data_IF_937669879060
#
_entry.id   IF_937669879060
#
_cell.length_a   1.000
_cell.length_b   1.000
_cell.length_c   1.000
_cell.angle_alpha   90.00
_cell.angle_beta   90.00
_cell.angle_gamma   90.00
#
_symmetry.space_group_name_H-M   'P 1'
#
loop_
_entity.id
_entity.type
_entity.pdbx_description
1 polymer ?
#
# COMPACT_ATOMS: atom_id res chain seq x y z
N UNK A 1 -11.66 -41.27 -32.43
CA UNK A 1 -12.54 -40.67 -30.88
C UNK A 1 -12.49 -38.93 -30.93
N UNK A 2 -13.44 -38.47 -30.70
CA UNK A 2 -13.67 -37.00 -30.67
C UNK A 2 -13.89 -36.94 -28.94
N UNK A 3 -12.48 -36.54 -28.22
CA UNK A 3 -12.20 -36.30 -27.16
C UNK A 3 -13.05 -35.01 -26.75
N UNK A 4 -14.47 -34.90 -26.43
CA UNK A 4 -15.26 -33.29 -26.26
C UNK A 4 -14.52 -33.39 -24.54
N UNK A 5 -13.68 -32.51 -24.57
CA UNK A 5 -13.42 -32.56 -22.89
C UNK A 5 -14.75 -31.14 -22.14
N UNK A 6 -15.47 -32.43 -21.24
CA UNK A 6 -16.09 -31.82 -20.66
C UNK A 6 -16.16 -30.38 -19.49
N UNK A 7 -15.61 -29.63 -20.12
CA UNK A 7 -15.37 -28.04 -19.31
C UNK A 7 -15.71 -28.12 -18.06
N UNK A 8 -17.37 -28.14 -18.20
CA UNK A 8 -18.77 -28.07 -17.27
C UNK A 8 -18.37 -29.31 -15.62
N UNK A 9 -17.77 -30.25 -15.80
CA UNK A 9 -17.51 -31.37 -15.00
C UNK A 9 -15.99 -30.68 -14.60
N UNK A 10 -15.38 -30.24 -15.16
CA UNK A 10 -13.61 -29.33 -14.68
C UNK A 10 -14.02 -28.48 -13.69
N UNK A 11 -15.31 -27.90 -14.04
CA UNK A 11 -15.11 -26.30 -13.29
C UNK A 11 -16.22 -26.57 -12.23
N UNK A 12 -17.18 -27.92 -12.20
CA UNK A 12 -17.44 -28.13 -10.91
C UNK A 12 -16.92 -28.66 -10.07
N UNK A 13 -15.33 -29.46 -10.62
CA UNK A 13 -14.68 -29.89 -9.65
C UNK A 13 -13.73 -28.63 -9.00
N UNK A 14 -13.85 -27.53 -9.32
CA UNK A 14 -12.72 -26.57 -9.18
C UNK A 14 -11.32 -26.04 -9.82
N UNK A 15 -11.01 -27.53 -11.25
CA UNK A 15 -10.02 -27.71 -11.67
C UNK A 15 -9.58 -26.67 -12.57
N UNK A 16 -10.77 -25.34 -12.84
CA UNK A 16 -10.58 -24.46 -13.96
C UNK A 16 -10.12 -23.29 -13.70
N UNK A 17 -9.67 -23.03 -12.46
CA UNK A 17 -10.45 -22.10 -11.95
C UNK A 17 -9.12 -22.26 -10.23
N UNK A 18 -8.08 -23.09 -10.25
CA UNK A 18 -7.54 -23.52 -8.58
C UNK A 18 -6.12 -22.61 -9.01
N UNK A 19 -6.22 -21.65 -8.22
CA UNK A 19 -5.02 -20.98 -8.04
C UNK A 19 -3.71 -21.78 -7.50
N UNK A 20 -2.92 -21.59 -8.21
CA UNK A 20 -1.62 -22.10 -8.39
C UNK A 20 -0.49 -21.38 -8.43
N UNK A 21 0.24 -21.03 -7.03
CA UNK A 21 1.21 -20.36 -7.08
C UNK A 21 2.21 -20.78 -7.99
N UNK A 22 3.27 -20.08 -8.41
CA UNK A 22 4.10 -20.72 -9.40
C UNK A 22 5.52 -20.89 -8.71
N UNK A 23 5.46 -19.77 -7.39
CA UNK A 23 7.04 -20.27 -6.00
C UNK A 23 6.71 -21.01 -5.72
N UNK A 24 7.74 -22.55 -6.42
CA UNK A 24 7.85 -23.63 -5.83
C UNK A 24 8.81 -23.36 -4.30
N UNK A 25 8.51 -23.64 -3.40
CA UNK A 25 9.16 -23.33 -2.23
C UNK A 25 10.63 -24.22 -2.80
N UNK A 26 11.81 -22.95 -3.08
CA UNK A 26 12.97 -23.87 -3.40
C UNK A 26 13.96 -24.58 -2.28
N UNK A 27 13.24 -25.75 -2.43
CA UNK A 27 14.45 -27.21 -2.07
C UNK A 27 15.07 -27.29 -2.95
N UNK A 28 16.44 -27.07 -3.09
CA UNK A 28 17.11 -27.33 -4.02
C UNK A 28 16.93 -29.42 -3.75
N UNK A 29 16.10 -30.30 -4.83
CA UNK A 29 16.34 -31.18 -4.72
C UNK A 29 17.44 -32.76 -5.08
N UNK A 30 18.68 -32.54 -4.41
CA UNK A 30 19.51 -32.92 -4.43
C UNK A 30 19.00 -34.67 -4.24
N UNK A 31 19.53 -34.80 -6.11
CA UNK A 31 19.67 -36.12 -6.52
C UNK A 31 18.23 -37.20 -6.99
N UNK A 32 18.95 -37.14 -8.47
CA UNK A 32 19.08 -38.33 -9.14
C UNK A 32 19.24 -38.34 -10.67
N UNK A 33 20.16 -39.15 -10.83
CA UNK A 33 20.84 -39.74 -12.14
C UNK A 33 19.80 -40.20 -13.33
N UNK A 34 20.19 -39.11 -14.48
CA UNK A 34 19.71 -39.76 -15.75
C UNK A 34 19.01 -41.55 -16.36
N UNK A 35 17.85 -41.26 -16.20
CA UNK A 35 17.27 -42.40 -17.14
C UNK A 35 16.06 -41.85 -17.83
N UNK A 36 16.48 -41.53 -19.47
CA UNK A 36 15.51 -41.03 -20.35
C UNK A 36 13.87 -42.39 -20.46
N UNK A 37 12.55 -42.12 -20.49
CA UNK A 37 11.89 -42.73 -20.36
C UNK A 37 10.59 -41.78 -20.75
N UNK A 38 10.17 -40.97 -22.02
CA UNK A 38 9.35 -40.76 -21.90
C UNK A 38 8.14 -41.27 -21.92
N UNK A 39 7.23 -41.10 -20.57
CA UNK A 39 5.98 -41.20 -20.39
C UNK A 39 5.36 -40.23 -20.39
N UNK A 40 3.87 -40.05 -20.25
CA UNK A 40 2.91 -38.41 -19.65
C UNK A 40 3.76 -38.35 -18.71
N UNK A 41 4.01 -36.90 -18.77
CA UNK A 41 3.90 -36.01 -17.93
C UNK A 41 2.85 -36.16 -16.38
N UNK A 42 2.82 -37.10 -15.67
CA UNK A 42 2.06 -36.99 -14.93
C UNK A 42 2.74 -36.01 -13.41
N UNK A 43 2.11 -34.52 -13.69
CA UNK A 43 2.87 -33.54 -12.93
C UNK A 43 2.16 -34.05 -11.38
N UNK A 44 2.74 -35.10 -10.59
CA UNK A 44 2.36 -35.54 -9.17
C UNK A 44 2.65 -33.95 -9.13
N UNK A 45 0.91 -34.08 -8.03
CA UNK A 45 0.46 -33.13 -7.47
C UNK A 45 1.19 -32.86 -5.87
N UNK A 46 1.97 -32.52 -5.82
CA UNK A 46 2.58 -32.49 -4.66
C UNK A 46 1.41 -31.64 -3.79
N UNK A 47 0.83 -32.46 -2.47
CA UNK A 47 -0.23 -32.10 -1.93
C UNK A 47 -0.27 -30.99 -0.65
N UNK A 48 0.87 -30.89 -0.76
CA UNK A 48 1.27 -29.69 0.44
C UNK A 48 1.17 -28.73 0.00
N UNK A 49 2.06 -28.31 -1.09
CA UNK A 49 1.88 -27.01 -1.81
C UNK A 49 0.33 -26.96 -2.21
N UNK A 50 -0.19 -27.85 -2.80
CA UNK A 50 -1.89 -27.56 -2.78
C UNK A 50 -2.92 -27.10 -2.03
N UNK A 51 -2.51 -27.59 -0.78
CA UNK A 51 -2.74 -27.33 0.95
C UNK A 51 -2.13 -25.81 1.53
N UNK A 52 -1.38 -25.64 0.91
CA UNK A 52 -0.49 -23.92 1.46
C UNK A 52 -1.23 -22.65 0.47
N UNK A 53 -1.23 -23.53 -0.61
CA UNK A 53 -2.47 -22.54 -2.06
C UNK A 53 -4.05 -22.17 -1.50
N UNK A 54 -4.23 -23.34 -0.89
CA UNK A 54 -5.67 -23.14 -0.24
C UNK A 54 -5.75 -21.72 0.78
N UNK A 55 -4.94 -22.20 1.55
CA UNK A 55 -4.76 -21.39 2.86
C UNK A 55 -4.35 -20.14 2.36
N UNK A 56 -3.75 -19.57 2.03
CA UNK A 56 -3.69 -18.81 1.50
C UNK A 56 -4.53 -17.84 0.38
N UNK A 57 -4.88 -18.23 -0.42
CA UNK A 57 -6.49 -18.06 -0.69
C UNK A 57 -7.53 -17.51 0.36
N UNK A 58 -7.71 -18.18 0.85
CA UNK A 58 -8.53 -17.95 2.24
C UNK A 58 -7.97 -17.01 2.88
N UNK A 59 -6.90 -16.79 2.95
CA UNK A 59 -6.55 -15.76 3.92
C UNK A 59 -6.22 -14.88 3.31
N UNK A 60 -6.06 -14.47 1.96
CA UNK A 60 -6.16 -13.15 0.66
C UNK A 60 -7.74 -12.99 0.73
N UNK A 61 -8.75 -13.81 1.35
CA UNK A 61 -10.13 -13.25 0.88
C UNK A 61 -11.32 -13.06 1.80
N UNK A 62 -10.38 -13.44 3.21
CA UNK A 62 -11.40 -13.87 4.11
C UNK A 62 -12.28 -12.52 4.62
N UNK A 63 -12.02 -11.51 4.35
CA UNK A 63 -12.23 -10.11 4.81
C UNK A 63 -13.33 -9.20 3.21
N UNK A 64 -13.08 -10.06 2.04
CA UNK A 64 -13.96 -10.01 0.94
C UNK A 64 -15.30 -10.40 1.30
N UNK A 65 -16.62 -9.77 1.76
CA UNK A 65 -17.63 -9.81 1.73
C UNK A 65 -18.85 -9.71 0.58
N UNK A 66 -20.24 -10.19 0.29
CA UNK A 66 -20.81 -9.32 -0.68
C UNK A 66 -21.28 -8.32 -0.56
N UNK A 67 -21.36 -7.52 1.21
CA UNK A 67 -21.75 -6.29 1.12
C UNK A 67 -20.73 -5.29 0.88
N UNK A 68 -19.21 -5.96 1.24
CA UNK A 68 -18.43 -4.89 0.46
C UNK A 68 -17.78 -4.97 -1.23
N UNK A 69 -18.12 -5.84 -2.05
CA UNK A 69 -18.22 -6.18 -3.03
C UNK A 69 -19.28 -5.06 -3.70
N UNK A 70 -20.56 -5.33 -3.02
CA UNK A 70 -21.59 -4.52 -3.34
C UNK A 70 -21.71 -2.50 -3.02
N UNK A 71 -20.24 -2.31 -2.23
CA UNK A 71 -19.69 -1.22 -1.86
C UNK A 71 -18.93 -0.83 -3.09
N UNK A 72 -18.07 -1.91 -3.43
CA UNK A 72 -16.84 -1.40 -4.12
C UNK A 72 -17.45 -1.20 -5.45
N UNK A 73 -18.37 -2.19 -6.14
CA UNK A 73 -18.89 -2.60 -7.70
C UNK A 73 -19.82 -2.31 -7.36
N UNK A 74 -20.86 -2.08 -6.88
CA UNK A 74 -22.38 -1.67 -7.11
C UNK A 74 -23.06 -3.20 -6.98
N UNK A 75 -24.28 -3.18 -7.61
CA UNK A 75 -25.03 -3.51 -7.31
C UNK A 75 -25.06 -5.18 -8.12
N UNK A 76 -24.86 -6.52 -8.13
CA UNK A 76 -24.75 -7.34 -8.38
C UNK A 76 -26.08 -7.64 -9.37
N UNK A 77 -25.57 -8.42 -10.72
CA UNK A 77 -25.99 -8.83 -11.63
C UNK A 77 -26.48 -10.18 -11.59
N UNK A 78 -27.56 -10.96 -11.75
CA UNK A 78 -27.31 -12.63 -11.58
C UNK A 78 -26.66 -13.32 -12.69
N UNK A 79 -26.04 -14.07 -12.18
CA UNK A 79 -25.63 -15.57 -13.48
C UNK A 79 -26.82 -16.11 -14.06
N UNK A 80 -26.52 -17.15 -14.83
CA UNK A 80 -27.14 -17.85 -15.27
C UNK A 80 -27.74 -18.87 -14.39
N UNK A 81 -27.77 -19.41 -13.04
CA UNK A 81 -27.16 -19.93 -12.15
C UNK A 81 -28.82 -19.20 -11.04
N UNK A 82 -28.86 -17.68 -11.10
CA UNK A 82 -29.25 -17.12 -10.31
C UNK A 82 -28.70 -16.29 -9.20
N UNK A 83 -27.17 -16.64 -9.04
CA UNK A 83 -26.70 -16.41 -7.96
C UNK A 83 -26.16 -15.12 -8.23
N UNK A 84 -25.76 -14.23 -7.46
CA UNK A 84 -25.09 -12.67 -7.23
C UNK A 84 -23.72 -12.75 -7.79
N UNK A 85 -23.56 -11.62 -9.12
CA UNK A 85 -22.37 -11.43 -9.86
C UNK A 85 -21.90 -10.13 -10.17
N UNK A 86 -20.42 -10.08 -9.02
CA UNK A 86 -20.09 -8.63 -9.61
C UNK A 86 -19.09 -8.84 -10.34
N UNK A 87 -19.16 -7.71 -11.40
CA UNK A 87 -18.18 -7.60 -12.71
C UNK A 87 -16.98 -6.50 -12.40
N UNK A 88 -15.75 -7.28 -12.88
CA UNK A 88 -14.94 -5.76 -13.12
C UNK A 88 -14.04 -6.57 -14.20
N UNK A 89 -13.32 -4.95 -14.70
CA UNK A 89 -12.79 -5.46 -16.12
C UNK A 89 -11.52 -4.85 -15.50
N UNK A 90 -10.27 -4.76 -16.28
CA UNK A 90 -9.03 -4.25 -16.49
C UNK A 90 -9.14 -2.65 -16.46
N UNK A 91 -9.98 -2.00 -17.29
CA UNK A 91 -10.63 -1.30 -17.59
C UNK A 91 -11.37 0.13 -16.67
N UNK A 92 -12.17 -1.37 -15.65
CA UNK A 92 -12.88 -0.68 -14.14
C UNK A 92 -12.44 0.10 -13.71
N UNK A 93 -12.71 1.65 -13.10
CA UNK A 93 -11.68 2.73 -12.47
C UNK A 93 -12.64 3.59 -11.87
N UNK A 94 -11.79 3.58 -10.60
CA UNK A 94 -12.12 5.11 -9.66
C UNK A 94 -12.55 6.69 -10.70
N UNK A 95 -13.34 7.30 -10.04
CA UNK A 95 -13.27 8.80 -11.02
C UNK A 95 -11.92 9.78 -10.71
N UNK A 96 -11.62 9.13 -9.26
CA UNK A 96 -10.59 9.64 -8.94
C UNK A 96 -9.35 10.05 -9.73
N UNK A 97 -8.86 8.26 -9.91
CA UNK A 97 -8.04 8.05 -10.85
C UNK A 97 -7.99 8.04 -12.02
N UNK A 98 -9.35 8.57 -12.70
CA UNK A 98 -9.66 8.72 -14.36
C UNK A 98 -9.19 9.87 -15.42
N UNK A 99 -8.34 9.55 -16.26
CA UNK A 99 -7.96 10.46 -16.95
C UNK A 99 -8.78 11.48 -17.49
N UNK A 100 -9.24 12.45 -17.04
CA UNK A 100 -10.02 13.55 -17.47
C UNK A 100 -9.63 14.19 -19.15
N UNK A 101 -9.45 13.49 -20.21
CA UNK A 101 -8.63 14.42 -20.96
C UNK A 101 -9.67 15.50 -21.62
N UNK A 102 -9.51 16.38 -22.11
CA UNK A 102 -9.97 17.40 -22.24
C UNK A 102 -10.77 17.15 -23.79
N UNK A 103 -11.51 16.90 -24.09
CA UNK A 103 -12.03 16.65 -25.62
C UNK A 103 -12.22 15.41 -26.13
N UNK A 104 -11.71 14.14 -25.32
CA UNK A 104 -12.71 13.36 -25.16
C UNK A 104 -13.96 13.37 -24.76
N UNK A 105 -14.97 12.17 -25.52
CA UNK A 105 -16.08 12.24 -24.71
C UNK A 105 -14.87 11.42 -23.86
N UNK A 106 -15.95 11.29 -22.37
CA UNK A 106 -16.27 10.58 -21.14
C UNK A 106 -16.94 9.47 -21.28
N UNK A 107 -15.59 8.52 -20.75
CA UNK A 107 -16.16 7.07 -21.17
C UNK A 107 -17.51 6.46 -20.51
N UNK A 108 -18.06 7.52 -19.75
CA UNK A 108 -19.03 6.88 -19.22
C UNK A 108 -20.62 7.88 -20.62
N UNK A 109 -20.01 8.30 -21.50
CA UNK A 109 -21.34 8.55 -22.38
C UNK A 109 -21.93 7.20 -22.35
N UNK A 110 -23.27 7.15 -22.46
CA UNK A 110 -24.08 6.45 -23.15
C UNK A 110 -24.14 5.36 -24.14
N UNK A 111 -23.53 6.29 -25.29
CA UNK A 111 -23.26 5.77 -26.61
C UNK A 111 -21.93 4.69 -26.44
N UNK A 112 -20.82 4.85 -25.64
CA UNK A 112 -19.87 4.08 -25.57
C UNK A 112 -20.48 2.85 -24.85
N UNK A 113 -21.18 2.92 -23.71
CA UNK A 113 -21.87 1.52 -23.52
C UNK A 113 -22.37 0.74 -24.28
N UNK A 114 -23.30 1.88 -25.05
CA UNK A 114 -24.26 1.04 -26.36
C UNK A 114 -23.29 0.12 -27.08
N UNK A 115 -22.18 0.47 -27.51
CA UNK A 115 -21.29 0.01 -28.58
C UNK A 115 -20.42 -0.93 -27.86
N UNK A 116 -20.11 -0.94 -26.84
CA UNK A 116 -19.07 -2.02 -26.01
C UNK A 116 -20.02 -2.88 -25.30
N UNK A 117 -21.18 -2.55 -25.03
CA UNK A 117 -22.40 -3.97 -24.38
C UNK A 117 -21.81 -3.95 -23.03
N UNK A 118 -20.80 -3.15 -22.17
CA UNK A 118 -20.10 -2.93 -21.08
C UNK A 118 -20.22 -1.25 -20.23
N UNK A 119 -21.05 -1.30 -19.38
CA UNK A 119 -20.92 -0.51 -18.43
C UNK A 119 -19.81 -0.55 -17.41
N UNK A 120 -18.52 0.38 -18.18
CA UNK A 120 -17.87 0.45 -16.97
C UNK A 120 -18.08 0.40 -15.40
N UNK A 121 -17.64 -0.37 -15.05
CA UNK A 121 -18.65 -0.21 -13.01
C UNK A 121 -17.44 0.37 -12.89
N UNK A 122 -17.95 1.96 -12.42
CA UNK A 122 -17.37 3.35 -11.13
C UNK A 122 -16.88 2.69 -9.91
N UNK A 123 -15.62 2.56 -9.50
CA UNK A 123 -15.60 1.81 -7.88
C UNK A 123 -15.73 3.00 -7.29
N UNK A 124 -16.42 2.44 -6.25
CA UNK A 124 -16.84 3.29 -4.85
C UNK A 124 -15.85 2.93 -3.39
N UNK A 125 -14.71 3.16 -4.06
CA UNK A 125 -13.75 2.89 -2.97
C UNK A 125 -13.48 3.72 -1.48
N UNK A 126 -13.17 3.10 -0.41
CA UNK A 126 -12.97 3.86 0.71
C UNK A 126 -12.04 5.22 0.32
N UNK A 127 -12.95 6.61 0.72
CA UNK A 127 -12.18 7.83 0.55
C UNK A 127 -11.35 8.11 1.31
N UNK A 128 -9.96 7.67 0.60
CA UNK A 128 -9.08 8.48 1.14
C UNK A 128 -8.15 9.55 1.22
N UNK A 129 -8.42 10.95 1.35
CA UNK A 129 -8.10 11.79 1.17
C UNK A 129 -6.47 12.48 2.41
N UNK A 130 -5.16 11.93 1.90
CA UNK A 130 -3.68 11.90 2.63
C UNK A 130 -3.51 13.30 2.52
N UNK A 131 -4.08 14.43 2.11
CA UNK A 131 -4.01 15.79 2.06
C UNK A 131 -4.80 16.45 2.91
N UNK A 132 -6.03 15.94 3.99
CA UNK A 132 -6.73 16.24 4.48
C UNK A 132 -7.11 15.31 5.96
N UNK A 133 -6.39 14.91 6.69
CA UNK A 133 -6.07 14.14 7.69
C UNK A 133 -6.28 14.07 8.85
N UNK A 134 -6.99 15.80 9.14
CA UNK A 134 -7.55 16.36 10.34
C UNK A 134 -8.97 16.74 10.36
N UNK A 135 -9.56 16.74 11.58
CA UNK A 135 -11.06 16.71 11.78
C UNK A 135 -11.82 18.37 10.66
N UNK A 136 -12.77 18.48 10.29
CA UNK A 136 -13.42 19.59 10.30
C UNK A 136 -13.54 20.89 11.14
N UNK A 137 -12.93 22.00 11.14
CA UNK A 137 -12.76 22.77 12.12
C UNK A 137 -11.06 22.73 12.41
N UNK A 138 -10.53 22.10 12.41
CA UNK A 138 -8.91 21.80 12.75
C UNK A 138 -8.15 23.32 12.48
N UNK A 139 -7.25 23.60 13.31
CA UNK A 139 -6.54 24.63 12.74
C UNK A 139 -5.42 24.76 13.28
N UNK A 140 -4.24 25.58 12.43
CA UNK A 140 -2.57 25.63 12.78
C UNK A 140 -2.11 24.27 13.37
N UNK A 141 -1.72 24.26 14.55
CA UNK A 141 -0.83 23.21 14.85
C UNK A 141 -1.51 21.49 14.66
N UNK A 142 -2.66 22.17 15.14
CA UNK A 142 -4.03 20.81 15.25
C UNK A 142 -3.62 19.66 13.68
N UNK A 143 -3.67 20.45 12.34
CA UNK A 143 -3.51 19.97 10.79
C UNK A 143 -1.94 19.74 11.17
N UNK A 144 -1.02 20.37 11.48
CA UNK A 144 0.37 19.70 11.13
C UNK A 144 0.43 18.53 12.09
N UNK A 145 0.42 18.40 13.73
CA UNK A 145 0.51 16.91 14.35
C UNK A 145 -0.56 16.14 13.61
N UNK A 146 -2.15 16.30 12.48
CA UNK A 146 -2.65 15.17 12.29
C UNK A 146 -2.08 14.68 10.99
N UNK A 147 -1.04 15.95 9.90
CA UNK A 147 -0.61 15.11 9.18
C UNK A 147 0.27 14.79 9.33
N UNK A 148 1.04 14.75 10.20
CA UNK A 148 2.58 13.83 11.19
C UNK A 148 1.73 12.35 11.30
N UNK A 149 0.81 12.40 12.02
CA UNK A 149 0.23 11.31 12.69
C UNK A 149 -1.39 11.14 12.40
N UNK A 150 -1.82 10.20 11.02
CA UNK A 150 -2.68 10.41 10.58
C UNK A 150 -4.17 9.21 11.18
N UNK A 151 -3.72 9.31 12.52
CA UNK A 151 -4.83 8.11 13.40
C UNK A 151 -6.14 8.63 13.22
N UNK A 152 -6.19 9.60 13.37
CA UNK A 152 -7.63 10.37 13.67
C UNK A 152 -8.41 10.10 12.28
N UNK A 153 -8.02 10.65 11.25
CA UNK A 153 -8.31 10.14 9.70
C UNK A 153 -8.69 8.53 9.60
N UNK A 154 -7.85 7.47 10.16
CA UNK A 154 -7.83 5.91 10.39
C UNK A 154 -9.62 5.88 11.15
N UNK A 155 -9.43 6.48 12.29
CA UNK A 155 -10.22 6.19 13.41
C UNK A 155 -11.44 6.77 12.48
N UNK A 156 -11.88 8.05 11.81
CA UNK A 156 -12.91 8.86 11.65
C UNK A 156 -13.49 7.77 10.34
N UNK A 157 -12.77 6.96 9.45
CA UNK A 157 -12.66 6.70 8.35
C UNK A 157 -13.47 4.76 8.74
N UNK A 158 -12.63 4.51 9.96
CA UNK A 158 -13.65 3.58 10.42
C UNK A 158 -15.26 3.35 11.19
N UNK A 159 -15.10 4.48 11.97
CA UNK A 159 -16.32 5.24 12.21
C UNK A 159 -16.96 5.07 11.54
N UNK A 160 -16.73 5.97 10.35
CA UNK A 160 -18.33 5.93 9.06
C UNK A 160 -18.69 4.40 8.41
N UNK A 161 -17.77 3.79 8.50
CA UNK A 161 -18.15 2.35 7.90
C UNK A 161 -18.20 1.04 8.60
N UNK A 162 -18.21 1.50 9.78
CA UNK A 162 -18.83 0.98 10.96
C UNK A 162 -20.61 0.20 10.87
N UNK A 163 -20.53 -0.65 10.96
CA UNK A 163 -22.04 -1.20 11.45
C UNK A 163 -22.87 -0.06 12.66
N UNK A 164 -23.80 0.11 12.22
CA UNK A 164 -24.82 0.64 13.58
C UNK A 164 -24.95 0.33 15.44
N UNK A 165 -24.47 -0.77 15.14
CA UNK A 165 -24.15 -1.61 16.54
C UNK A 165 -22.73 -2.03 16.71
N UNK A 166 -21.25 -1.51 16.07
CA UNK A 166 -20.26 -1.81 16.62
C UNK A 166 -19.48 -0.98 17.43
N UNK A 167 -19.73 -0.71 18.21
CA UNK A 167 -19.08 0.05 19.24
C UNK A 167 -17.68 0.08 19.03
N UNK A 168 -16.91 -1.44 18.77
CA UNK A 168 -15.09 -1.19 19.06
C UNK A 168 -14.92 -1.26 17.04
N UNK A 169 -15.63 -0.95 16.30
CA UNK A 169 -15.24 -0.69 14.86
C UNK A 169 -14.58 -1.79 13.82
N UNK A 170 -14.79 -2.92 14.27
CA UNK A 170 -14.44 -4.36 13.89
C UNK A 170 -14.74 -4.39 12.73
N UNK A 171 -16.30 -4.45 12.20
CA UNK A 171 -16.75 -4.08 11.00
C UNK A 171 -16.17 -3.11 10.02
N UNK A 172 -15.93 -2.06 10.63
CA UNK A 172 -15.03 -1.04 9.76
C UNK A 172 -13.67 -1.01 9.22
N UNK A 173 -12.51 -1.86 10.54
CA UNK A 173 -11.48 -2.25 10.14
C UNK A 173 -11.38 -3.21 9.43
N UNK A 174 -12.88 -4.65 9.32
CA UNK A 174 -12.95 -5.38 8.07
C UNK A 174 -13.09 -4.61 6.83
N UNK A 175 -13.83 -4.09 6.42
CA UNK A 175 -14.00 -2.71 5.25
C UNK A 175 -12.33 -2.52 4.33
N UNK A 176 -11.71 -1.87 5.55
CA UNK A 176 -10.37 -2.13 5.24
C UNK A 176 -9.17 -2.95 4.77
N UNK A 177 -9.87 -3.91 5.55
CA UNK A 177 -9.00 -5.43 5.33
C UNK A 177 -9.18 -5.89 3.74
N UNK A 178 -10.49 -6.04 4.18
CA UNK A 178 -11.67 -6.69 2.66
C UNK A 178 -11.28 -5.62 1.38
N UNK A 179 -10.87 -4.34 1.64
CA UNK A 179 -10.22 -3.45 0.44
C UNK A 179 -9.40 -3.37 0.02
N UNK A 180 -8.32 -3.87 0.67
CA UNK A 180 -7.38 -3.83 0.53
C UNK A 180 -6.72 -5.32 -0.04
N UNK A 181 -7.08 -6.55 0.29
CA UNK A 181 -7.93 -7.64 -0.18
C UNK A 181 -8.08 -7.94 -1.66
N UNK A 182 -9.05 -7.10 -1.72
CA UNK A 182 -9.78 -7.14 -3.22
C UNK A 182 -8.68 -6.15 -4.00
N UNK A 183 -8.59 -5.01 -4.00
CA UNK A 183 -7.27 -4.15 -4.35
C UNK A 183 -6.15 -5.08 -4.74
N UNK A 184 -5.53 -5.23 -3.98
CA UNK A 184 -4.46 -6.43 -4.43
C UNK A 184 -4.88 -7.51 -5.48
N UNK A 185 -6.04 -8.58 -5.48
CA UNK A 185 -6.17 -9.10 -6.31
C UNK A 185 -6.43 -9.10 -7.44
N UNK A 186 -7.24 -8.15 -7.77
CA UNK A 186 -7.36 -7.01 -9.08
C UNK A 186 -6.66 -6.60 -9.88
N UNK A 187 -5.24 -6.20 -9.08
CA UNK A 187 -3.63 -5.57 -9.43
C UNK A 187 -3.39 -6.90 -9.86
N UNK A 188 -3.18 -7.87 -8.88
CA UNK A 188 -2.51 -9.37 -9.49
C UNK A 188 -3.26 -10.24 -10.90
N UNK A 189 -4.49 -9.95 -10.82
CA UNK A 189 -5.45 -10.27 -12.23
C UNK A 189 -5.69 -10.04 -13.13
N UNK A 190 -5.81 -8.67 -12.95
CA UNK A 190 -6.25 -7.74 -13.85
C UNK A 190 -5.46 -6.67 -14.44
N UNK A 191 -4.08 -6.55 -13.51
CA UNK A 191 -3.47 -5.16 -13.60
C UNK A 191 -4.44 -4.35 -13.72
N UNK A 192 -4.99 -3.98 -12.97
CA UNK A 192 -6.19 -2.39 -12.36
C UNK A 192 -5.33 -1.76 -11.80
N UNK A 193 -4.86 -0.09 -12.48
CA UNK A 193 -4.45 0.69 -11.92
C UNK A 193 -5.40 1.57 -10.89
N UNK A 194 -6.39 1.64 -11.05
CA UNK A 194 -6.99 2.17 -9.78
C UNK A 194 -7.19 1.70 -8.72
N UNK A 195 -6.85 0.08 -8.59
CA UNK A 195 -6.92 -0.67 -7.31
C UNK A 195 -5.46 -0.75 -6.94
N UNK A 196 -4.37 -0.64 -7.82
CA UNK A 196 -3.06 0.12 -7.36
C UNK A 196 -2.93 1.10 -6.39
N UNK A 197 -3.53 2.36 -7.40
CA UNK A 197 -3.94 3.39 -6.20
C UNK A 197 -4.67 3.71 -4.94
N UNK A 198 -5.43 2.77 -4.80
CA UNK A 198 -6.28 2.56 -3.82
C UNK A 198 -5.71 1.75 -2.32
N UNK A 199 -5.03 0.35 -3.08
CA UNK A 199 -3.74 -0.18 -2.27
C UNK A 199 -2.68 0.30 -1.49
N UNK A 200 -2.02 1.28 -2.15
CA UNK A 200 -1.82 2.35 -1.88
C UNK A 200 -1.58 3.41 -0.50
N UNK A 201 -2.69 4.05 -1.55
CA UNK A 201 -3.39 4.98 -0.64
C UNK A 201 -3.40 3.93 0.78
N UNK A 202 -4.59 3.22 0.54
CA UNK A 202 -4.89 2.24 2.34
C UNK A 202 -3.49 2.28 2.98
N UNK A 203 -2.42 1.16 2.81
CA UNK A 203 -1.34 1.67 2.88
C UNK A 203 -0.65 2.43 4.09
N UNK A 204 -1.10 3.46 2.74
CA UNK A 204 -0.22 5.16 3.16
C UNK A 204 -0.71 5.41 4.48
N UNK A 205 -1.95 5.55 4.26
CA UNK A 205 -3.22 5.81 5.42
C UNK A 205 -2.45 4.93 6.80
N UNK A 206 -2.84 3.90 6.92
CA UNK A 206 -2.44 2.95 7.91
C UNK A 206 -0.93 3.18 8.39
N UNK A 207 -0.13 3.04 7.65
CA UNK A 207 1.71 2.53 8.04
C UNK A 207 2.01 4.17 8.92
N UNK A 208 0.90 5.17 8.53
CA UNK A 208 1.49 6.73 9.04
C UNK A 208 0.47 7.01 10.00
N UNK A 209 -0.16 6.09 10.76
CA UNK A 209 -1.16 6.48 11.87
C UNK A 209 -0.34 5.67 13.10
N UNK A 210 0.72 6.72 13.78
CA UNK A 210 1.35 6.40 15.26
C UNK A 210 0.29 5.94 16.32
N UNK A 211 -0.25 6.85 16.60
CA UNK A 211 -1.56 6.34 17.89
C UNK A 211 -1.97 5.41 17.87
N UNK A 212 -3.04 4.86 16.53
CA UNK A 212 -3.02 3.52 16.38
C UNK A 212 -2.30 2.54 16.11
N UNK A 213 -0.90 2.56 16.68
CA UNK A 213 0.11 1.34 16.49
C UNK A 213 -0.46 0.96 18.19
N UNK A 214 -1.03 1.49 18.91
CA UNK A 214 -1.41 1.48 20.54
C UNK A 214 -3.01 1.04 20.33
N UNK A 215 -3.77 1.72 20.11
CA UNK A 215 -5.36 1.76 20.11
C UNK A 215 -5.91 0.82 19.31
N UNK A 216 -5.33 0.70 18.12
CA UNK A 216 -5.81 -0.86 17.50
C UNK A 216 -4.80 -1.36 17.25
N UNK A 217 -3.58 -2.37 18.10
CA UNK A 217 -2.72 -3.22 17.72
C UNK A 217 -3.43 -4.67 17.33
N UNK A 218 -4.30 -5.27 17.60
CA UNK A 218 -4.66 -6.15 16.58
C UNK A 218 -5.42 -6.13 15.08
N UNK A 219 -5.79 -4.98 14.92
CA UNK A 219 -6.06 -4.00 13.50
C UNK A 219 -4.19 -4.14 12.88
N UNK A 220 -3.74 -3.21 13.14
CA UNK A 220 -2.38 -3.13 12.90
C UNK A 220 -1.10 -4.36 12.40
N UNK A 221 -1.48 -5.26 13.20
CA UNK A 221 -1.00 -6.54 13.43
C UNK A 221 -1.52 -7.64 11.78
N UNK A 222 -2.75 -7.33 11.98
CA UNK A 222 -3.92 -7.72 10.70
C UNK A 222 -3.13 -7.58 9.01
N UNK A 223 -3.14 -5.85 9.36
CA UNK A 223 -2.40 -5.56 8.35
C UNK A 223 -1.03 -5.92 7.62
N UNK A 224 0.07 -5.83 8.59
CA UNK A 224 1.13 -6.40 8.71
C UNK A 224 1.31 -8.00 7.91
N UNK A 225 0.19 -8.75 8.70
CA UNK A 225 0.50 -10.39 8.27
C UNK A 225 -0.45 -10.34 6.95
N UNK A 226 -1.52 -9.38 6.23
CA UNK A 226 -1.84 -9.60 4.86
C UNK A 226 -0.60 -8.69 4.58
N UNK A 227 -0.16 -7.85 4.50
CA UNK A 227 0.61 -7.08 3.64
C UNK A 227 2.26 -8.49 3.41
N UNK A 228 2.44 -9.20 4.24
CA UNK A 228 3.57 -10.04 4.09
C UNK A 228 2.72 -11.31 3.46
N UNK A 229 1.98 -11.50 3.25
CA UNK A 229 1.42 -13.05 2.64
C UNK A 229 1.22 -12.18 1.17
N UNK A 230 0.99 -10.78 0.86
CA UNK A 230 0.70 -10.48 -0.55
C UNK A 230 2.13 -10.24 -1.39
N UNK A 231 2.53 -10.19 -0.66
CA UNK A 231 4.27 -9.76 -1.10
C UNK A 231 4.71 -11.02 -1.60
N UNK A 232 4.51 -12.00 -0.68
CA UNK A 232 4.61 -13.34 -0.82
C UNK A 232 4.09 -13.82 -2.18
N UNK A 233 3.03 -13.41 -2.32
CA UNK A 233 1.96 -13.54 -3.63
C UNK A 233 2.49 -12.50 -5.01
N UNK A 234 3.37 -11.91 -4.81
CA UNK A 234 3.49 -10.68 -5.70
C UNK A 234 4.40 -11.37 -7.34
N UNK A 235 5.22 -12.08 -7.00
CA UNK A 235 5.78 -12.60 -7.94
C UNK A 235 5.03 -13.97 -9.00
N UNK A 236 3.78 -13.72 -8.66
CA UNK A 236 2.89 -15.22 -9.05
C UNK A 236 2.48 -14.37 -10.74
N UNK A 237 2.71 -12.98 -10.44
CA UNK A 237 2.27 -12.66 -11.83
C UNK A 237 3.42 -12.26 -12.87
N UNK A 238 3.57 -12.26 -14.32
CA UNK A 238 4.68 -11.80 -15.14
C UNK A 238 4.83 -10.42 -15.39
N UNK A 239 6.29 -10.29 -14.65
CA UNK A 239 6.04 -8.69 -14.05
C UNK A 239 6.10 -8.05 -12.79
N UNK A 240 5.65 -9.03 -12.40
CA UNK A 240 5.58 -8.49 -10.88
C UNK A 240 4.50 -7.47 -10.62
N UNK A 241 3.57 -7.18 -9.19
CA UNK A 241 3.25 -5.79 -8.71
C UNK A 241 3.87 -4.93 -8.60
N UNK A 242 5.11 -4.63 -8.45
CA UNK A 242 6.39 -3.69 -8.65
C UNK A 242 6.64 -3.33 -10.41
N UNK A 243 6.49 -3.94 -11.18
CA UNK A 243 7.12 -3.12 -12.76
C UNK A 243 5.75 -2.61 -12.47
N UNK A 244 4.41 -2.54 -12.32
CA UNK A 244 3.26 -1.85 -12.89
C UNK A 244 3.39 -0.19 -12.55
N UNK A 245 4.50 -0.17 -11.46
CA UNK A 245 4.66 0.79 -10.82
C UNK A 245 6.18 1.99 -11.09
N UNK A 246 6.63 1.19 -12.27
CA UNK A 246 7.55 1.54 -13.53
C UNK A 246 9.16 1.92 -12.44
N UNK A 247 9.80 2.95 -12.99
CA UNK A 247 11.08 3.01 -12.32
C UNK A 247 10.87 3.16 -10.97
N UNK A 248 10.12 3.56 -10.39
CA UNK A 248 9.91 3.57 -8.59
C UNK A 248 9.13 2.28 -7.74
N UNK A 249 9.40 1.65 -8.41
CA UNK A 249 9.27 0.16 -7.93
C UNK A 249 9.52 0.25 -6.38
N UNK A 250 8.84 -0.87 -5.54
CA UNK A 250 9.14 -1.09 -4.10
C UNK A 250 9.62 0.05 -3.41
N UNK A 251 9.88 1.73 -3.90
CA UNK A 251 10.22 2.58 -2.77
C UNK A 251 9.27 3.12 -2.36
N UNK A 252 7.91 3.38 -2.65
CA UNK A 252 6.76 3.57 -2.08
C UNK A 252 6.74 3.11 -1.21
N UNK A 253 6.66 1.34 -0.86
CA UNK A 253 6.55 1.09 0.24
C UNK A 253 7.66 0.45 1.18
N UNK A 254 8.92 0.43 0.47
CA UNK A 254 10.18 0.89 1.48
C UNK A 254 10.38 2.16 2.08
N UNK A 255 9.77 3.10 1.84
CA UNK A 255 9.79 4.19 2.50
C UNK A 255 8.69 4.50 3.35
N UNK A 256 7.78 4.04 3.20
CA UNK A 256 6.60 3.51 3.98
C UNK A 256 6.72 2.64 5.41
N UNK A 257 7.44 1.41 5.10
CA UNK A 257 7.64 0.66 6.06
C UNK A 257 9.07 1.34 6.71
N UNK A 258 10.04 1.80 6.48
CA UNK A 258 10.76 2.50 7.30
C UNK A 258 10.32 3.62 8.18
N UNK A 259 9.59 4.57 7.36
CA UNK A 259 8.79 5.60 8.52
C UNK A 259 8.22 4.77 9.52
N UNK A 260 7.31 3.79 9.24
CA UNK A 260 6.67 2.73 10.33
C UNK A 260 7.12 2.04 11.18
N UNK A 261 8.62 1.47 11.06
CA UNK A 261 9.79 1.05 12.10
C UNK A 261 9.90 1.88 12.95
N UNK A 262 10.14 3.38 12.44
CA UNK A 262 10.84 4.76 13.02
C UNK A 262 9.03 4.82 14.30
N UNK A 263 7.89 4.51 13.50
CA UNK A 263 7.63 4.90 14.78
C UNK A 263 6.88 3.86 15.39
N UNK A 264 7.37 2.75 15.38
CA UNK A 264 7.28 1.85 16.00
C UNK A 264 8.53 1.62 17.12
N UNK A 265 9.28 1.76 16.92
CA UNK A 265 10.54 1.39 17.34
C UNK A 265 11.31 2.49 18.45
N UNK A 266 10.81 4.23 18.07
CA UNK A 266 11.78 5.18 18.28
C UNK A 266 10.59 6.29 18.91
N UNK A 267 9.60 6.47 18.32
CA UNK A 267 8.30 6.86 18.72
C UNK A 267 7.35 6.75 19.84
N UNK A 268 6.61 5.56 19.64
CA UNK A 268 5.75 4.45 19.95
C UNK A 268 6.25 3.94 21.30
N UNK A 269 6.27 4.39 23.08
CA UNK A 269 6.78 3.27 23.95
C UNK A 269 6.20 2.38 23.88
N UNK A 270 6.80 1.45 24.69
CA UNK A 270 5.81 0.20 24.37
C UNK A 270 4.73 -0.79 23.49
N UNK A 271 5.12 -0.71 22.13
CA UNK A 271 4.77 -1.42 21.19
C UNK A 271 4.13 -2.34 21.66
N UNK A 272 2.74 -2.80 21.21
CA UNK A 272 2.40 -4.51 21.32
C UNK A 272 3.27 -5.26 21.07
N UNK A 273 3.36 -6.42 21.82
CA UNK A 273 4.39 -7.52 21.61
C UNK A 273 4.12 -8.00 20.10
N UNK A 274 2.73 -8.72 19.76
CA UNK A 274 2.19 -8.80 18.65
C UNK A 274 2.75 -8.06 17.39
N UNK A 275 2.03 -7.24 17.74
CA UNK A 275 2.38 -6.08 16.40
C UNK A 275 4.04 -6.12 15.90
N UNK A 276 4.84 -5.95 17.13
CA UNK A 276 6.25 -6.02 17.03
C UNK A 276 6.53 -7.22 15.95
N UNK A 277 6.07 -8.50 16.77
CA UNK A 277 6.48 -10.01 16.38
C UNK A 277 6.31 -9.69 14.50
N UNK A 278 4.93 -9.32 13.82
CA UNK A 278 4.17 -9.31 12.77
C UNK A 278 4.87 -8.67 11.87
N UNK A 279 5.46 -6.86 12.20
CA UNK A 279 6.41 -6.16 11.81
C UNK A 279 8.09 -6.90 11.48
N UNK A 280 8.45 -7.91 12.38
CA UNK A 280 10.19 -8.40 12.22
C UNK A 280 10.04 -9.41 11.48
N UNK A 281 8.87 -10.35 11.35
CA UNK A 281 8.54 -11.19 10.07
C UNK A 281 8.32 -10.46 8.67
N UNK A 282 7.77 -9.29 8.34
CA UNK A 282 7.81 -9.02 7.72
C UNK A 282 9.51 -7.98 6.68
N UNK A 283 9.86 -7.48 7.89
CA UNK A 283 11.41 -6.86 8.07
C UNK A 283 12.11 -7.75 7.32
N UNK A 284 12.08 -9.08 8.17
CA UNK A 284 12.95 -9.92 7.70
C UNK A 284 12.76 -10.53 6.33
N UNK A 285 11.68 -10.90 5.69
CA UNK A 285 11.52 -11.25 4.82
C UNK A 285 11.55 -10.59 3.43
N UNK A 286 10.97 -8.68 3.71
CA UNK A 286 11.82 -8.19 2.51
C UNK A 286 12.82 -7.81 2.37
N UNK A 287 13.76 -7.91 3.27
CA UNK A 287 15.27 -8.03 3.34
C UNK A 287 15.94 -9.07 3.27
N UNK A 288 15.00 -10.41 3.13
CA UNK A 288 15.48 -11.93 2.80
C UNK A 288 15.17 -11.70 0.69
N UNK A 289 14.13 -11.65 0.58
CA UNK A 289 13.62 -11.78 -0.49
C UNK A 289 13.84 -9.99 -1.86
N UNK A 290 13.91 -9.02 -1.38
CA UNK A 290 13.94 -7.94 -2.34
C UNK A 290 15.35 -6.69 -1.59
N UNK A 291 16.08 -6.94 -0.45
CA UNK A 291 17.00 -6.92 -0.44
C UNK A 291 17.01 -5.54 0.50
N UNK A 292 15.60 -5.10 0.88
CA UNK A 292 15.02 -4.14 1.48
C UNK A 292 15.54 -3.38 3.18
N UNK A 293 17.10 -2.79 3.23
CA UNK A 293 17.34 -2.53 4.41
C UNK A 293 16.40 -1.39 4.63
N UNK A 294 15.19 -1.84 6.14
CA UNK A 294 14.42 -0.88 6.51
C UNK A 294 15.13 0.14 7.66
N UNK A 295 16.43 -0.18 8.02
CA UNK A 295 17.05 -0.09 9.20
C UNK A 295 17.88 1.52 8.71
N UNK A 296 17.60 2.85 9.37
CA UNK A 296 18.38 3.80 8.77
C UNK A 296 19.70 3.76 9.36
N UNK A 297 20.11 3.28 10.39
CA UNK A 297 21.61 3.32 10.82
C UNK A 297 22.10 2.62 9.59
N UNK A 298 22.04 1.84 8.82
CA UNK A 298 22.55 0.99 7.80
C UNK A 298 22.92 1.99 6.77
N UNK A 299 22.49 3.11 6.90
CA UNK A 299 23.10 3.99 5.35
C UNK A 299 23.57 5.40 5.80
N UNK A 300 25.28 5.27 4.89
CA UNK A 300 26.04 6.07 5.19
C UNK A 300 25.33 7.43 4.43
N UNK A 301 24.77 8.13 5.22
CA UNK A 301 24.05 9.15 4.14
C UNK A 301 25.45 10.24 3.65
N UNK A 302 26.37 10.09 3.92
CA UNK A 302 27.55 10.95 3.61
C UNK A 302 28.97 10.32 3.81
N UNK A 303 29.69 10.19 2.82
CA UNK A 303 30.87 9.89 2.64
C UNK A 303 31.85 10.33 1.51
N UNK A 304 32.98 10.05 1.64
CA UNK A 304 34.44 10.76 1.15
C UNK A 304 34.55 9.72 0.08
N UNK A 305 34.47 10.12 -1.25
CA UNK A 305 35.00 8.80 -1.89
C UNK A 305 36.38 9.41 -2.93
N UNK A 306 37.15 8.71 -2.85
CA UNK A 306 38.54 9.28 -3.32
C UNK A 306 37.83 8.65 -5.10
N UNK A 307 38.23 9.87 -5.98
CA UNK A 307 38.19 9.70 -7.74
C UNK A 307 39.58 9.12 -7.99
N UNK A 308 39.67 8.64 -9.26
CA UNK A 308 40.78 7.97 -10.37
C UNK A 308 41.83 9.15 -10.17
N UNK A 309 41.75 10.63 -9.74
CA UNK A 309 43.04 11.66 -9.51
C UNK A 309 43.38 11.43 -8.72
N UNK A 310 42.53 11.12 -7.20
CA UNK A 310 42.96 11.46 -5.89
C UNK A 310 42.27 12.35 -5.33
N UNK A 311 41.09 13.22 -6.42
CA UNK A 311 40.56 14.15 -5.20
C UNK A 311 39.68 13.23 -4.41
N UNK A 312 39.05 13.71 -3.21
CA UNK A 312 38.46 13.66 -2.07
C UNK A 312 36.52 14.28 -2.66
N UNK A 313 36.29 13.64 -2.82
CA UNK A 313 34.78 14.36 -3.54
C UNK A 313 33.79 13.83 -2.04
N UNK A 314 32.99 14.38 -1.38
CA UNK A 314 31.94 14.18 -0.75
C UNK A 314 31.06 13.92 -1.32
N UNK A 315 30.24 12.75 -1.34
CA UNK A 315 28.83 12.40 -1.60
C UNK A 315 28.17 12.63 -0.40
N UNK A 316 27.09 13.58 -0.45
CA UNK A 316 25.90 13.30 0.32
C UNK A 316 24.87 12.70 -0.74
N UNK A 317 24.24 11.49 -0.41
CA UNK A 317 23.05 10.84 -1.15
C UNK A 317 22.45 11.73 -0.53
N UNK A 318 21.38 12.27 -1.63
CA UNK A 318 19.86 12.72 -1.82
C UNK A 318 18.94 11.80 -0.56
N UNK A 319 18.98 12.71 0.47
CA UNK A 319 18.30 12.22 2.04
C UNK A 319 16.44 12.78 1.11
N UNK A 320 16.11 11.03 1.69
CA UNK A 320 14.23 11.38 0.70
C UNK A 320 13.92 12.89 1.91
N UNK A 321 13.35 13.67 0.71
CA UNK A 321 13.11 15.03 1.37
C UNK A 321 11.77 14.87 1.99
N UNK A 322 11.23 13.80 2.98
CA UNK A 322 10.29 13.91 4.14
C UNK A 322 10.71 13.73 5.32
N UNK A 323 12.03 14.00 5.76
CA UNK A 323 12.60 14.65 7.30
C UNK A 323 12.14 16.05 7.68
N UNK A 324 10.71 16.23 7.26
CA UNK A 324 10.06 17.70 7.92
C UNK A 324 9.90 17.58 9.34
N UNK A 325 10.45 16.41 10.47
CA UNK A 325 10.85 16.33 11.60
C UNK A 325 11.99 17.25 12.35
N UNK A 326 12.62 17.51 12.00
CA UNK A 326 13.70 18.00 12.60
C UNK A 326 14.86 18.95 12.34
N UNK A 327 14.84 19.95 11.30
CA UNK A 327 15.68 21.20 10.83
C UNK A 327 15.46 22.52 10.77
N UNK A 328 14.34 22.68 11.71
CA UNK A 328 15.03 24.27 11.66
C UNK A 328 15.58 25.20 12.49
N UNK A 329 16.81 25.50 11.65
CA UNK A 329 18.03 25.82 12.23
C UNK A 329 17.29 27.62 12.41
N UNK A 330 16.59 28.14 13.73
CA UNK A 330 16.36 29.16 13.50
C UNK A 330 17.43 30.00 13.16
N UNK A 331 17.55 31.12 11.99
CA UNK A 331 18.17 31.88 11.50
C UNK A 331 18.77 33.24 12.68
N UNK A 332 19.37 33.27 13.31
CA UNK A 332 20.04 33.92 14.25
C UNK A 332 20.55 35.47 13.49
N UNK A 333 19.49 36.10 13.79
CA UNK A 333 19.68 37.65 13.19
C UNK A 333 20.88 38.25 13.94
N UNK A 334 21.97 38.23 14.19
CA UNK A 334 22.77 39.44 15.21
C UNK A 334 22.42 40.56 15.05
N UNK A 335 21.62 41.42 15.84
CA UNK A 335 21.04 42.79 15.76
C UNK A 335 22.72 43.42 16.25
N UNK A 336 23.60 43.82 15.51
CA UNK A 336 24.68 44.20 16.14
C UNK A 336 24.57 45.29 17.17
N UNK A 337 24.80 45.56 18.67
CA UNK A 337 25.14 46.41 19.24
C UNK A 337 26.21 47.12 18.74
N UNK A 338 25.62 48.12 18.01
CA UNK A 338 26.02 49.17 17.32
C UNK A 338 25.56 50.09 16.59
N UNK A 339 25.16 51.06 17.00
CA UNK A 339 24.80 52.63 15.94
C UNK A 339 24.39 53.49 17.64
N UNK A 340 25.58 54.11 18.01
CA UNK A 340 25.40 56.01 18.09
C UNK A 340 24.36 56.65 18.71
N UNK A 341 24.41 56.92 20.14
CA UNK A 341 24.34 58.28 20.45
C UNK A 341 24.88 59.20 19.90
N UNK A 342 24.08 60.04 18.39
CA UNK A 342 24.81 61.19 18.07
C UNK A 342 24.48 62.29 19.25
N UNK A 343 25.10 62.72 20.09
CA UNK A 343 24.96 63.81 20.66
C UNK A 343 24.48 64.71 19.64
N UNK A 344 23.26 65.02 19.87
CA UNK A 344 22.46 66.49 19.30
C UNK A 344 23.08 67.76 20.35
N UNK A 345 24.57 68.51 20.05
CA UNK A 345 24.73 69.66 20.87
C UNK A 345 23.95 70.82 20.02
N UNK A 346 22.69 71.20 20.96
CA UNK A 346 21.84 72.35 21.22
C UNK A 346 22.80 73.18 22.08
N UNK A 347 23.70 74.21 21.25
CA UNK A 347 23.91 74.97 22.12
C UNK A 347 23.53 76.30 21.31
N UNK A 348 23.02 77.27 22.30
CA UNK A 348 22.08 78.37 21.77
C UNK A 348 22.37 79.55 21.31
N UNK A 349 22.08 80.08 20.21
CA UNK A 349 22.61 81.39 20.23
C UNK A 349 21.24 82.55 19.80
N UNK A 350 21.15 83.41 20.15
CA UNK A 350 19.47 84.53 20.39
C UNK A 350 19.66 85.17 19.02
N UNK A 351 18.58 85.89 18.45
CA UNK A 351 17.94 86.48 17.99
C UNK A 351 19.23 88.05 17.99
N UNK A 352 18.71 88.44 17.05
CA UNK A 352 17.79 89.78 16.62
C UNK A 352 16.91 89.91 15.42
#
# INVERSE_FOLDING_TARGET
>A
MRHKANLGAVWQRGGLFRYRSRVSSSRPSQSRSQTEQQGPVQEDIDEDEEEEGRKDWADLTNCISPGLLSRVIGDPELDVDGRPRWMVTSGSTAERDSDKIPGLPDPKTEDLAQVTGEQDSEFSFLPIDLKRTWREGAIGRERTEAAQDRSWALGDLIQRYSNGGDHEGKTGEAQILGELQFTFLMVLTLMNYSCLQQWKRLLELVLTCQNAIKDREPFMASVLRLLLLQLKRCDDVEGGLFDIDGAEGGAFLRKLLMKFRRSLYEVIDNPGPTLKAEFDKLAAWVRDDYDWELDREAFVRRGMVQLEDGEEVELEMEGDGDDETGEYAPLVVDLGEGNTTQDLDMDDMATP
#
